data_IF_660415558511
#
_entry.id   IF_660415558511
#
_cell.length_a   1.000
_cell.length_b   1.000
_cell.length_c   1.000
_cell.angle_alpha   90.00
_cell.angle_beta   90.00
_cell.angle_gamma   90.00
#
_symmetry.space_group_name_H-M   'P 1'
#
loop_
_entity.id
_entity.type
_entity.pdbx_description
1 polymer ?
#
# COMPACT_ATOMS: atom_id res chain seq x y z
N UNK A 1 -52.19 -28.33 -5.83
CA UNK A 1 -51.64 -27.18 -4.34
C UNK A 1 -49.93 -27.84 -4.76
N UNK A 2 -49.18 -26.47 -5.22
CA UNK A 2 -48.47 -25.54 -4.86
C UNK A 2 -47.17 -26.43 -3.96
N UNK A 3 -45.95 -26.19 -3.95
CA UNK A 3 -44.95 -25.42 -3.36
C UNK A 3 -43.57 -25.90 -4.06
N UNK A 4 -43.25 -24.79 -5.13
CA UNK A 4 -42.32 -24.28 -4.39
C UNK A 4 -40.57 -24.54 -5.05
N UNK A 5 -40.19 -24.27 -5.70
CA UNK A 5 -39.16 -22.96 -6.09
C UNK A 5 -38.00 -22.40 -5.25
N UNK A 6 -37.24 -23.10 -4.81
CA UNK A 6 -35.78 -22.39 -4.23
C UNK A 6 -34.56 -22.26 -4.61
N UNK A 7 -34.39 -21.83 -5.80
CA UNK A 7 -32.91 -21.67 -6.34
C UNK A 7 -31.93 -21.57 -5.19
N UNK A 8 -30.85 -22.33 -5.33
CA UNK A 8 -29.89 -22.17 -4.70
C UNK A 8 -28.90 -21.20 -5.12
N UNK A 9 -28.87 -20.06 -5.33
CA UNK A 9 -28.07 -18.86 -5.41
C UNK A 9 -26.83 -19.15 -4.75
N UNK A 10 -26.16 -19.70 -4.66
CA UNK A 10 -24.70 -19.95 -4.66
C UNK A 10 -23.45 -18.69 -5.03
N UNK A 11 -24.24 -17.30 -4.83
CA UNK A 11 -23.38 -16.10 -5.49
C UNK A 11 -22.25 -15.98 -4.10
N UNK A 12 -21.18 -16.74 -4.18
CA UNK A 12 -20.08 -16.20 -3.35
C UNK A 12 -19.16 -17.09 -3.72
N UNK A 13 -17.71 -16.66 -4.32
CA UNK A 13 -16.93 -15.82 -3.83
C UNK A 13 -15.91 -15.10 -5.10
N UNK A 14 -15.88 -13.66 -5.20
CA UNK A 14 -14.87 -13.55 -6.77
C UNK A 14 -13.82 -12.70 -5.20
N UNK A 15 -12.72 -14.00 -4.99
CA UNK A 15 -11.61 -13.43 -4.33
C UNK A 15 -10.86 -12.60 -5.54
N UNK A 16 -10.93 -11.29 -5.74
CA UNK A 16 -10.48 -9.95 -6.06
C UNK A 16 -8.79 -10.29 -5.29
N UNK A 17 -7.84 -10.70 -5.66
CA UNK A 17 -6.11 -11.20 -5.42
C UNK A 17 -5.86 -9.55 -4.88
N UNK A 18 -6.39 -9.22 -3.43
CA UNK A 18 -5.07 -8.46 -2.90
C UNK A 18 -3.59 -9.15 -2.77
N UNK A 19 -2.80 -9.34 -3.86
CA UNK A 19 -1.70 -9.73 -3.52
C UNK A 19 -1.42 -8.72 -2.65
N UNK A 20 0.04 -9.49 -1.48
CA UNK A 20 0.94 -8.80 -0.80
C UNK A 20 0.70 -8.19 0.59
N UNK A 21 0.33 -9.13 1.68
CA UNK A 21 -0.11 -8.83 2.17
C UNK A 21 1.10 -9.24 3.66
N UNK A 22 1.96 -9.95 2.93
CA UNK A 22 3.10 -10.45 4.06
C UNK A 22 4.15 -10.10 3.81
N UNK A 23 4.64 -9.64 2.97
CA UNK A 23 6.13 -9.42 2.15
C UNK A 23 6.26 -7.51 2.62
N UNK A 24 5.38 -6.81 2.80
CA UNK A 24 5.29 -5.88 2.99
C UNK A 24 5.88 -4.82 4.70
N UNK A 25 5.25 -5.76 5.87
CA UNK A 25 5.79 -5.75 6.73
C UNK A 25 7.67 -5.26 7.30
N UNK A 26 7.60 -6.03 6.48
CA UNK A 26 9.56 -5.94 6.53
C UNK A 26 10.38 -5.01 5.16
N UNK A 27 9.17 -4.79 4.45
CA UNK A 27 9.96 -3.96 3.47
C UNK A 27 10.22 -2.64 3.72
N UNK A 28 11.56 -1.57 3.04
CA UNK A 28 12.07 -0.51 3.10
C UNK A 28 11.53 0.26 2.15
N UNK A 29 11.06 1.43 2.43
CA UNK A 29 10.19 1.89 0.92
C UNK A 29 11.56 3.62 1.44
N UNK A 30 12.07 3.49 0.33
CA UNK A 30 12.66 5.05 0.14
C UNK A 30 11.73 5.85 -0.85
N UNK A 31 11.63 7.00 -0.42
CA UNK A 31 10.99 8.22 -1.01
C UNK A 31 12.33 9.16 -1.38
N UNK A 32 12.11 10.30 -2.05
CA UNK A 32 13.02 11.42 -2.67
C UNK A 32 12.06 12.15 -2.67
N UNK A 33 13.09 13.70 -2.79
CA UNK A 33 12.53 14.95 -2.91
C UNK A 33 13.34 15.84 -4.18
N UNK A 34 12.68 17.11 -4.10
CA UNK A 34 13.64 18.18 -5.23
C UNK A 34 14.97 17.99 -4.60
N UNK A 35 15.58 17.72 -3.05
CA UNK A 35 17.00 17.74 -2.78
C UNK A 35 17.69 16.58 -3.68
N UNK A 36 18.33 17.25 -4.32
CA UNK A 36 20.03 17.02 -5.04
C UNK A 36 20.72 15.67 -4.27
N UNK A 37 20.47 14.01 -3.99
CA UNK A 37 21.22 13.05 -3.73
C UNK A 37 20.69 12.69 -2.16
N UNK A 38 19.39 13.31 -2.21
CA UNK A 38 18.40 13.01 -0.88
C UNK A 38 17.54 11.63 -0.81
N UNK A 39 17.82 11.31 0.16
CA UNK A 39 17.04 10.04 -0.31
C UNK A 39 16.11 9.66 1.58
N UNK A 40 15.22 9.45 1.24
CA UNK A 40 14.36 9.39 2.56
C UNK A 40 13.57 7.77 3.40
N UNK A 41 14.35 7.28 4.35
CA UNK A 41 14.11 5.93 4.23
C UNK A 41 12.60 6.07 4.91
N UNK A 42 11.52 5.38 4.68
CA UNK A 42 10.25 5.46 4.76
C UNK A 42 9.67 4.25 5.73
N UNK A 43 9.04 3.93 6.99
CA UNK A 43 8.79 2.38 7.12
C UNK A 43 7.77 2.43 6.63
N UNK A 44 6.81 0.74 6.31
CA UNK A 44 5.95 0.62 5.91
C UNK A 44 4.38 1.56 6.49
N UNK A 45 4.32 1.26 7.60
CA UNK A 45 3.80 1.94 9.07
C UNK A 45 3.10 4.06 8.26
N UNK A 46 4.33 4.22 7.91
CA UNK A 46 4.23 5.74 7.27
C UNK A 46 3.74 5.46 5.48
N UNK A 47 4.63 4.29 4.93
CA UNK A 47 4.41 4.51 3.93
C UNK A 47 3.07 4.45 3.18
N UNK A 48 2.15 3.66 3.93
CA UNK A 48 0.86 3.36 4.27
C UNK A 48 -0.21 4.61 4.56
N UNK A 49 0.29 5.33 5.43
CA UNK A 49 -0.36 6.89 5.67
C UNK A 49 0.01 7.61 4.64
N UNK A 50 0.75 7.75 4.16
CA UNK A 50 0.88 8.46 2.80
C UNK A 50 -0.06 7.92 1.19
N UNK A 51 -0.25 6.58 1.08
CA UNK A 51 -1.46 6.03 0.12
C UNK A 51 -2.32 5.94 0.96
N UNK A 52 -2.79 5.29 2.29
CA UNK A 52 -4.08 5.24 2.45
C UNK A 52 -4.83 6.08 3.19
N UNK A 53 -4.33 7.12 3.40
CA UNK A 53 -4.26 8.60 4.43
C UNK A 53 -4.35 10.25 3.69
N UNK A 54 -3.85 10.14 2.48
CA UNK A 54 -3.13 11.33 1.91
C UNK A 54 -2.40 11.35 2.42
N UNK A 55 -1.36 11.48 3.47
CA UNK A 55 -0.26 12.52 4.20
C UNK A 55 0.82 12.95 3.29
N UNK A 56 0.49 14.18 3.09
CA UNK A 56 1.54 14.54 2.72
C UNK A 56 2.92 14.69 3.85
N UNK A 57 3.53 13.74 3.59
CA UNK A 57 5.23 14.10 4.67
C UNK A 57 6.19 15.12 3.34
N UNK A 58 6.91 15.56 4.22
CA UNK A 58 7.49 17.02 3.68
C UNK A 58 9.27 16.55 4.20
N UNK A 59 10.07 16.74 2.86
CA UNK A 59 11.50 17.06 3.61
C UNK A 59 11.56 17.90 4.42
N UNK A 60 12.29 17.91 5.22
CA UNK A 60 13.22 18.85 6.38
C UNK A 60 13.99 19.91 5.85
N UNK A 61 14.29 19.27 4.77
CA UNK A 61 15.98 20.34 4.05
C UNK A 61 14.94 21.05 2.94
N UNK A 62 13.92 21.09 1.84
CA UNK A 62 13.52 21.88 1.00
C UNK A 62 12.09 21.97 1.25
N UNK A 63 11.41 21.40 2.21
CA UNK A 63 9.96 21.94 2.56
C UNK A 63 8.88 20.60 1.45
N UNK A 64 9.31 20.65 0.95
CA UNK A 64 8.82 19.81 -0.95
C UNK A 64 8.12 18.67 0.05
N UNK A 65 7.35 17.92 -0.67
CA UNK A 65 6.76 16.37 -0.49
C UNK A 65 7.35 15.74 -0.85
N UNK A 66 7.59 15.02 0.21
CA UNK A 66 8.54 13.20 -0.75
C UNK A 66 7.55 12.73 -1.63
N UNK A 67 8.22 11.96 -2.73
CA UNK A 67 7.46 11.19 -3.52
C UNK A 67 8.29 9.77 -3.17
N UNK A 68 7.24 8.76 -3.49
CA UNK A 68 8.03 7.72 -3.47
C UNK A 68 8.81 7.14 -4.53
N UNK A 69 10.02 6.51 -4.31
CA UNK A 69 11.27 5.55 -5.42
C UNK A 69 11.05 4.82 -5.48
N UNK A 70 11.39 3.88 -4.22
CA UNK A 70 11.56 2.19 -4.47
C UNK A 70 11.59 1.70 -3.24
N UNK A 71 10.93 0.48 -3.32
CA UNK A 71 10.50 -0.29 -1.84
C UNK A 71 11.68 -1.31 -2.55
N UNK A 72 12.32 -1.83 -1.00
CA UNK A 72 13.19 -2.90 -0.98
C UNK A 72 12.52 -4.23 0.19
N UNK A 73 11.98 -5.40 -0.73
CA UNK A 73 11.72 -5.96 0.15
C UNK A 73 12.66 -7.53 0.61
N UNK A 74 13.61 -7.69 1.10
CA UNK A 74 14.28 -8.95 1.41
C UNK A 74 13.29 -9.91 1.72
N UNK A 75 12.96 -10.26 -0.07
CA UNK A 75 12.51 -12.11 0.00
C UNK A 75 13.63 -13.41 0.73
N UNK A 76 13.44 -13.08 1.97
CA UNK A 76 14.29 -14.70 2.73
C UNK A 76 12.95 -15.79 2.93
#
# INVERSE_FOLDING_TARGET
>A
RRSSLASEDDGEVSFEEVKEEKDDENAVYLYTCECVGQMHDVPFGIHQKIQLKGVKFKCKKCKEAIQFYKKYSENF
#
